data_IF_526144845244
#
_entry.id   IF_526144845244
#
_cell.length_a   1.000
_cell.length_b   1.000
_cell.length_c   1.000
_cell.angle_alpha   90.00
_cell.angle_beta   90.00
_cell.angle_gamma   90.00
#
_symmetry.space_group_name_H-M   'P 1'
#
loop_
_entity.id
_entity.type
_entity.pdbx_description
1 polymer ?
#
# COMPACT_ATOMS: atom_id res chain seq x y z
N UNK A 1 -71.31 18.82 28.39
CA UNK A 1 -70.61 17.36 29.00
C UNK A 1 -70.62 16.44 28.06
N UNK A 2 -68.97 16.39 27.98
CA UNK A 2 -68.36 15.43 26.58
C UNK A 2 -69.20 14.23 25.36
N UNK A 3 -68.30 14.45 24.48
CA UNK A 3 -67.85 13.46 23.63
C UNK A 3 -68.96 13.16 21.86
N UNK A 4 -68.26 13.52 21.09
CA UNK A 4 -67.96 12.24 19.87
C UNK A 4 -67.50 13.37 18.74
N UNK A 5 -66.13 13.16 17.91
CA UNK A 5 -65.23 12.08 17.26
C UNK A 5 -65.72 13.08 15.61
N UNK A 6 -64.67 13.26 15.00
CA UNK A 6 -64.77 13.48 13.78
C UNK A 6 -63.26 13.45 13.39
N UNK A 7 -62.23 12.07 12.84
CA UNK A 7 -61.39 12.23 12.03
C UNK A 7 -61.33 12.59 10.68
N UNK A 8 -60.26 13.63 10.66
CA UNK A 8 -60.22 14.00 9.19
C UNK A 8 -58.76 13.66 8.49
N UNK A 9 -58.58 12.73 7.91
CA UNK A 9 -57.58 12.35 7.17
C UNK A 9 -56.50 13.25 6.56
N UNK A 10 -55.12 13.52 6.97
CA UNK A 10 -54.30 13.73 6.30
C UNK A 10 -53.21 13.42 5.66
N UNK A 11 -53.51 12.97 4.53
CA UNK A 11 -52.14 12.42 3.43
C UNK A 11 -50.75 12.30 3.91
N UNK A 12 -49.91 11.88 4.86
CA UNK A 12 -48.55 12.46 4.51
C UNK A 12 -47.58 11.89 3.73
N UNK A 13 -47.55 12.08 2.17
CA UNK A 13 -46.33 11.20 1.50
C UNK A 13 -45.44 11.56 1.83
N UNK A 14 -44.83 10.48 2.96
CA UNK A 14 -43.38 10.68 3.28
C UNK A 14 -42.69 9.92 1.89
N UNK A 15 -41.95 10.76 0.70
CA UNK A 15 -41.30 10.05 0.39
C UNK A 15 -40.01 10.02 1.28
N UNK A 16 -40.04 8.15 1.35
CA UNK A 16 -39.00 7.95 1.57
C UNK A 16 -37.86 7.71 0.76
N UNK A 17 -37.23 9.15 0.91
CA UNK A 17 -35.53 8.23 -0.20
C UNK A 17 -34.96 8.09 0.92
N UNK A 18 -35.14 6.98 -0.07
CA UNK A 18 -33.73 5.71 0.65
C UNK A 18 -32.34 6.31 0.10
N UNK A 19 -32.01 6.30 1.76
CA UNK A 19 -30.50 6.26 1.80
C UNK A 19 -29.88 5.56 1.57
N UNK A 20 -29.81 5.20 -0.11
CA UNK A 20 -28.90 4.64 -0.43
C UNK A 20 -27.23 5.29 -1.13
N UNK A 21 -26.53 5.25 0.04
CA UNK A 21 -25.25 5.98 -0.50
C UNK A 21 -24.24 4.67 0.14
N UNK A 22 -24.63 3.99 1.94
CA UNK A 22 -23.70 3.46 2.47
C UNK A 22 -23.60 1.98 2.53
N UNK A 23 -24.06 1.35 0.95
CA UNK A 23 -24.53 0.03 1.38
C UNK A 23 -23.28 -0.40 0.44
N UNK A 24 -22.44 0.60 -0.59
CA UNK A 24 -22.11 -0.01 -1.37
C UNK A 24 -20.41 0.03 -1.56
N UNK A 25 -19.87 0.28 -0.33
CA UNK A 25 -18.46 0.24 -0.23
C UNK A 25 -17.70 -0.43 0.87
N UNK A 26 -19.01 -1.30 1.91
CA UNK A 26 -18.59 -1.84 2.90
C UNK A 26 -18.84 -3.69 2.55
N UNK A 27 -19.94 -4.39 1.35
CA UNK A 27 -20.46 -5.03 0.76
C UNK A 27 -19.55 -5.91 -0.10
N UNK A 28 -18.33 -5.48 -0.50
CA UNK A 28 -17.53 -5.93 -1.44
C UNK A 28 -16.38 -6.68 -0.46
N UNK A 29 -15.65 -6.05 0.40
CA UNK A 29 -14.10 -6.33 1.64
C UNK A 29 -15.18 -8.35 2.46
N UNK A 30 -16.21 -7.98 2.81
CA UNK A 30 -16.99 -9.22 3.26
C UNK A 30 -17.19 -10.19 2.76
N UNK A 31 -17.75 -10.10 1.38
CA UNK A 31 -17.35 -11.04 0.70
C UNK A 31 -16.53 -11.92 0.27
N UNK A 32 -15.15 -11.09 -0.03
CA UNK A 32 -13.88 -11.70 -0.39
C UNK A 32 -13.78 -12.56 1.06
N UNK A 33 -13.50 -12.23 2.02
CA UNK A 33 -13.48 -12.78 3.69
C UNK A 33 -14.15 -13.86 3.72
N UNK A 34 -15.59 -14.25 3.38
CA UNK A 34 -16.03 -15.53 3.57
C UNK A 34 -16.64 -16.19 2.17
N UNK A 35 -16.22 -15.73 1.18
CA UNK A 35 -16.35 -16.40 -0.10
C UNK A 35 -15.23 -17.92 -0.39
N UNK A 36 -15.96 -18.92 -0.98
CA UNK A 36 -15.45 -19.94 -1.11
C UNK A 36 -14.96 -19.83 -2.27
N UNK A 37 -15.03 -18.88 -3.34
CA UNK A 37 -15.20 -18.87 -4.91
C UNK A 37 -15.36 -17.24 -5.21
N UNK A 38 -14.32 -17.03 -6.08
CA UNK A 38 -13.80 -15.51 -6.24
C UNK A 38 -14.21 -15.83 -7.84
N UNK A 39 -14.49 -15.17 -8.75
CA UNK A 39 -14.73 -15.24 -10.17
C UNK A 39 -14.53 -16.41 -11.01
N UNK A 40 -15.38 -17.52 -10.23
CA UNK A 40 -14.94 -19.07 -10.44
C UNK A 40 -13.72 -19.59 -10.48
N UNK A 41 -13.12 -18.93 -9.44
CA UNK A 41 -11.52 -20.10 -8.66
C UNK A 41 -12.44 -19.93 -7.68
N UNK A 42 -12.08 -21.35 -6.63
CA UNK A 42 -12.00 -21.35 -5.85
C UNK A 42 -10.74 -21.30 -4.64
N UNK A 43 -10.59 -20.64 -3.62
CA UNK A 43 -10.60 -20.08 -2.66
C UNK A 43 -9.82 -20.80 -1.93
N UNK A 44 -8.18 -21.40 -1.74
CA UNK A 44 -8.29 -22.38 -0.18
C UNK A 44 -8.38 -21.43 1.08
N UNK A 45 -8.59 -22.75 1.92
CA UNK A 45 -9.43 -21.82 3.62
C UNK A 45 -7.94 -22.03 4.14
N UNK A 46 -7.35 -22.63 4.23
CA UNK A 46 -5.72 -22.52 5.24
C UNK A 46 -4.99 -23.49 3.78
N UNK A 47 -3.74 -23.82 4.88
CA UNK A 47 -2.43 -24.33 4.08
C UNK A 47 -2.62 -25.88 3.57
N UNK A 48 -3.25 -26.58 4.26
CA UNK A 48 -3.56 -28.35 4.06
C UNK A 48 -4.67 -27.45 2.77
N UNK A 49 -5.66 -27.06 2.88
CA UNK A 49 -6.49 -27.07 1.38
C UNK A 49 -5.41 -26.80 0.17
N UNK A 50 -4.62 -25.16 0.10
CA UNK A 50 -4.04 -25.20 -0.58
C UNK A 50 -3.20 -26.08 -1.42
N UNK A 51 -2.27 -27.27 -0.37
CA UNK A 51 -1.98 -28.17 -1.02
C UNK A 51 -2.84 -28.90 -1.70
N UNK A 52 -3.53 -29.59 -1.42
CA UNK A 52 -4.54 -30.36 -2.01
C UNK A 52 -5.13 -29.48 -3.23
N UNK A 53 -5.10 -28.10 -3.74
CA UNK A 53 -5.61 -27.40 -4.76
C UNK A 53 -4.19 -27.93 -5.12
N UNK A 54 -3.39 -27.11 -5.24
CA UNK A 54 -2.15 -27.27 -5.92
C UNK A 54 -1.93 -28.93 -6.31
N UNK A 55 -1.91 -30.00 -5.44
CA UNK A 55 -1.88 -31.45 -6.33
C UNK A 55 -2.65 -31.82 -7.92
N UNK A 56 -4.12 -31.26 -7.25
CA UNK A 56 -5.19 -31.19 -8.56
C UNK A 56 -4.99 -30.27 -9.84
N UNK A 57 -4.47 -29.19 -9.11
CA UNK A 57 -4.22 -28.18 -10.83
C UNK A 57 -2.60 -28.91 -11.54
N UNK A 58 -1.80 -29.38 -10.97
CA UNK A 58 -0.18 -29.51 -11.43
C UNK A 58 -0.61 -31.05 -12.34
N UNK A 59 0.10 -30.97 -13.07
CA UNK A 59 0.30 -32.16 -14.22
C UNK A 59 1.12 -33.59 -13.43
N UNK A 60 0.86 -34.65 -13.37
CA UNK A 60 1.93 -35.55 -13.01
C UNK A 60 3.00 -35.35 -13.36
N UNK A 61 2.92 -35.19 -14.44
CA UNK A 61 4.78 -34.69 -15.22
C UNK A 61 5.49 -33.60 -14.49
N UNK A 62 4.22 -32.87 -14.15
CA UNK A 62 5.53 -31.50 -13.18
C UNK A 62 5.50 -32.33 -12.05
N UNK A 63 4.97 -32.81 -11.38
CA UNK A 63 5.12 -32.98 -10.02
C UNK A 63 6.07 -34.19 -9.85
N UNK A 64 6.09 -35.13 -11.02
CA UNK A 64 7.36 -36.54 -11.57
C UNK A 64 8.61 -35.64 -11.21
N UNK A 65 8.77 -34.32 -11.92
CA UNK A 65 9.96 -33.03 -12.18
C UNK A 65 10.10 -32.37 -10.76
N UNK A 66 9.50 -32.43 -10.14
CA UNK A 66 8.99 -31.47 -8.94
C UNK A 66 10.13 -32.45 -7.75
N UNK A 67 9.70 -33.29 -7.68
CA UNK A 67 10.56 -34.80 -6.77
C UNK A 67 11.69 -34.53 -6.99
N UNK A 68 12.20 -34.40 -7.97
CA UNK A 68 13.93 -34.31 -8.15
C UNK A 68 14.72 -32.79 -8.20
N UNK A 69 14.03 -32.16 -7.51
CA UNK A 69 14.34 -30.46 -7.34
C UNK A 69 14.84 -30.51 -6.30
N UNK A 70 15.56 -29.77 -5.96
CA UNK A 70 16.19 -28.78 -4.44
C UNK A 70 14.84 -28.42 -4.38
N UNK A 71 14.71 -28.05 -3.03
CA UNK A 71 13.13 -26.72 -2.72
C UNK A 71 13.85 -25.58 -3.46
N UNK A 72 15.32 -25.16 -2.95
CA UNK A 72 15.63 -23.39 -3.91
C UNK A 72 15.19 -23.94 -4.77
N UNK A 73 15.61 -24.77 -6.12
CA UNK A 73 15.83 -25.18 -7.70
C UNK A 73 13.76 -25.30 -7.31
N UNK A 74 13.18 -25.77 -6.94
CA UNK A 74 11.47 -25.65 -7.24
C UNK A 74 10.70 -24.10 -6.33
N UNK A 75 11.14 -23.51 -5.71
CA UNK A 75 11.09 -22.20 -5.55
C UNK A 75 11.26 -20.74 -6.71
N UNK A 76 12.48 -21.49 -7.14
CA UNK A 76 13.07 -20.54 -7.94
C UNK A 76 12.18 -20.68 -9.47
N UNK A 77 11.67 -22.11 -9.47
CA UNK A 77 11.39 -22.39 -11.17
C UNK A 77 9.84 -21.81 -11.06
N UNK A 78 8.94 -22.18 -9.78
CA UNK A 78 7.94 -21.58 -9.54
C UNK A 78 7.42 -20.31 -9.05
N UNK A 79 8.24 -19.65 -8.53
CA UNK A 79 7.62 -18.24 -7.96
C UNK A 79 7.41 -17.25 -8.97
N UNK A 80 7.25 -17.33 -10.02
CA UNK A 80 7.39 -16.28 -11.17
C UNK A 80 5.82 -16.79 -11.89
N UNK A 81 6.29 -18.43 -12.12
CA UNK A 81 4.80 -18.68 -12.65
C UNK A 81 3.54 -19.37 -11.83
N UNK A 82 3.91 -20.43 -11.30
CA UNK A 82 2.42 -20.99 -10.18
C UNK A 82 2.53 -19.99 -9.01
N UNK A 83 3.25 -19.17 -8.41
CA UNK A 83 3.22 -18.39 -7.29
C UNK A 83 2.61 -17.33 -7.34
N UNK A 84 2.90 -16.47 -8.95
CA UNK A 84 2.00 -15.51 -9.49
C UNK A 84 0.83 -16.29 -10.00
N UNK A 85 0.64 -17.10 -10.21
CA UNK A 85 -0.91 -17.01 -10.53
C UNK A 85 -1.64 -17.50 -9.27
N UNK A 86 -1.45 -18.10 -8.14
CA UNK A 86 -1.82 -18.17 -6.53
C UNK A 86 -2.14 -16.52 -6.56
N UNK A 87 -1.21 -15.66 -6.40
CA UNK A 87 -1.25 -14.51 -5.54
C UNK A 87 -2.20 -13.81 -6.17
N UNK A 88 -2.46 -13.40 -7.56
CA UNK A 88 -3.92 -13.47 -7.90
C UNK A 88 -4.67 -13.62 -7.90
N UNK A 89 -4.83 -15.46 -8.48
CA UNK A 89 -6.27 -15.83 -8.53
C UNK A 89 -6.77 -16.21 -7.35
N UNK A 90 -5.93 -16.48 -5.95
CA UNK A 90 -6.68 -16.89 -4.50
C UNK A 90 -6.47 -15.69 -3.97
N UNK A 91 -6.00 -14.58 -5.01
CA UNK A 91 -6.63 -13.07 -3.99
C UNK A 91 -5.96 -12.57 -2.85
N UNK A 92 -4.47 -13.21 -3.02
CA UNK A 92 -3.99 -12.87 -1.77
C UNK A 92 -3.43 -11.18 -1.40
N UNK A 93 -3.43 -10.59 -2.52
CA UNK A 93 -3.61 -8.59 -2.44
C UNK A 93 -4.66 -7.93 -2.08
N UNK A 94 -5.85 -8.91 -2.37
CA UNK A 94 -7.41 -8.52 -2.23
C UNK A 94 -8.10 -9.02 -0.56
N UNK A 95 -7.37 -8.88 0.35
CA UNK A 95 -7.94 -9.77 1.99
C UNK A 95 -9.21 -10.98 1.64
N UNK A 96 -8.69 -12.02 0.88
CA UNK A 96 -8.76 -12.77 0.33
C UNK A 96 -9.48 -13.51 1.85
N UNK A 97 -9.95 -14.85 2.02
CA UNK A 97 -10.14 -15.82 3.16
C UNK A 97 -8.74 -16.33 3.41
N UNK A 98 -8.00 -16.83 2.55
CA UNK A 98 -7.10 -17.42 2.48
C UNK A 98 -5.97 -16.45 3.01
N UNK A 99 -6.02 -14.86 2.51
CA UNK A 99 -4.92 -14.03 2.58
C UNK A 99 -4.90 -13.62 4.45
N UNK A 100 -6.36 -14.00 4.75
CA UNK A 100 -6.39 -13.38 6.28
C UNK A 100 -6.21 -14.50 7.22
N UNK A 101 -5.90 -15.89 6.70
CA UNK A 101 -5.77 -17.51 7.21
C UNK A 101 -4.14 -16.41 7.55
N UNK A 102 -3.57 -16.28 6.31
CA UNK A 102 -1.82 -16.13 6.32
C UNK A 102 -1.33 -14.85 7.58
N UNK A 103 -2.53 -13.96 7.38
CA UNK A 103 -2.53 -12.53 7.96
C UNK A 103 -2.62 -13.19 9.22
N UNK A 104 -3.37 -13.53 9.71
CA UNK A 104 -3.36 -14.10 11.33
C UNK A 104 -2.40 -14.93 12.09
N UNK A 105 -1.65 -15.80 10.87
CA UNK A 105 -0.15 -16.72 11.19
C UNK A 105 0.83 -15.12 11.28
N UNK A 106 0.66 -13.89 10.99
CA UNK A 106 1.64 -12.83 11.07
C UNK A 106 2.40 -12.59 9.96
N UNK A 107 1.75 -13.25 8.74
CA UNK A 107 2.66 -12.81 7.37
C UNK A 107 1.74 -12.07 6.45
N UNK A 108 2.26 -10.95 5.68
CA UNK A 108 1.23 -10.04 5.55
C UNK A 108 1.70 -9.94 3.70
N UNK A 109 2.41 -10.03 3.17
CA UNK A 109 2.86 -9.93 2.12
C UNK A 109 2.46 -11.54 1.02
N UNK A 110 1.81 -10.86 -0.33
CA UNK A 110 1.13 -12.04 -0.65
C UNK A 110 2.74 -12.72 -1.67
N UNK A 111 3.70 -12.81 -1.71
CA UNK A 111 4.74 -13.00 -2.21
C UNK A 111 5.40 -14.04 -1.36
N UNK A 112 5.11 -13.31 0.12
CA UNK A 112 5.83 -14.62 1.40
C UNK A 112 4.56 -15.58 1.58
N UNK A 113 3.56 -15.27 1.34
CA UNK A 113 2.26 -15.96 1.19
C UNK A 113 2.11 -17.20 0.23
N UNK A 114 2.65 -16.99 -0.49
CA UNK A 114 2.26 -18.12 -1.67
C UNK A 114 4.03 -18.56 -1.73
N UNK A 115 5.13 -18.14 -1.49
CA UNK A 115 6.33 -18.70 -1.05
C UNK A 115 6.47 -20.05 -0.10
N UNK A 116 5.39 -19.75 0.93
CA UNK A 116 5.18 -20.37 2.37
C UNK A 116 4.54 -21.80 1.83
N UNK A 117 3.30 -21.56 0.88
CA UNK A 117 2.51 -22.39 -0.21
C UNK A 117 3.35 -23.41 -0.82
N UNK A 118 3.87 -22.64 -1.61
CA UNK A 118 4.60 -23.65 -2.53
C UNK A 118 5.74 -24.31 -2.34
N UNK A 119 6.43 -23.96 -0.89
CA UNK A 119 7.15 -24.60 -0.56
C UNK A 119 6.97 -25.71 0.64
N UNK A 120 5.77 -25.44 1.10
CA UNK A 120 5.09 -26.87 1.94
C UNK A 120 4.24 -27.61 0.87
N UNK A 121 3.95 -27.34 -0.22
CA UNK A 121 3.68 -28.17 -1.17
C UNK A 121 4.89 -29.08 -1.74
N UNK A 122 6.04 -28.72 -1.64
CA UNK A 122 7.22 -29.19 -2.42
C UNK A 122 7.54 -30.02 -1.09
N UNK A 123 7.77 -29.87 -0.03
CA UNK A 123 7.68 -30.61 1.13
C UNK A 123 7.08 -31.95 1.46
N UNK A 124 5.88 -31.73 1.37
CA UNK A 124 4.62 -33.03 1.20
C UNK A 124 4.48 -33.35 0.11
N UNK A 125 4.90 -32.88 -1.49
CA UNK A 125 5.08 -34.01 -2.12
C UNK A 125 6.82 -35.07 -2.21
N UNK A 126 7.51 -34.59 -1.11
CA UNK A 126 8.94 -35.27 -1.36
C UNK A 126 8.80 -35.65 0.53
N UNK A 127 7.74 -36.30 0.99
CA UNK A 127 7.84 -36.65 2.54
C UNK A 127 8.43 -36.12 3.46
N UNK A 128 8.54 -34.53 3.42
CA UNK A 128 9.24 -33.70 4.08
C UNK A 128 8.13 -33.54 4.90
N UNK A 129 8.75 -32.80 6.97
CA UNK A 129 8.15 -32.18 7.43
C UNK A 129 8.14 -30.58 6.98
N UNK A 130 7.12 -30.67 7.07
CA UNK A 130 6.31 -28.91 6.49
C UNK A 130 7.22 -27.49 7.87
N UNK A 131 7.20 -27.94 8.53
CA UNK A 131 8.12 -27.13 9.76
C UNK A 131 7.10 -25.59 9.32
N UNK A 132 6.03 -25.52 9.02
CA UNK A 132 5.50 -23.82 9.41
C UNK A 132 5.87 -23.01 10.24
N UNK A 133 6.18 -23.53 11.76
CA UNK A 133 6.77 -22.21 12.32
C UNK A 133 8.33 -21.94 12.40
N UNK A 134 8.66 -23.17 12.00
CA UNK A 134 10.23 -21.86 11.05
C UNK A 134 10.41 -21.37 9.44
N UNK A 135 9.41 -21.61 9.06
CA UNK A 135 8.89 -20.85 7.67
C UNK A 135 8.60 -19.21 8.09
N UNK A 136 7.32 -19.42 9.33
CA UNK A 136 6.85 -18.30 9.45
C UNK A 136 8.07 -17.29 10.45
N UNK A 137 8.60 -18.12 11.46
CA UNK A 137 9.52 -17.39 11.77
C UNK A 137 10.67 -16.70 11.25
N UNK A 138 11.43 -17.49 10.48
CA UNK A 138 11.81 -17.06 9.14
C UNK A 138 11.86 -16.02 8.42
N UNK A 139 10.49 -15.48 8.08
CA UNK A 139 9.87 -14.36 7.30
C UNK A 139 9.75 -13.26 8.31
N UNK A 140 9.42 -13.70 9.67
CA UNK A 140 9.06 -12.58 10.65
C UNK A 140 10.65 -11.58 10.70
N UNK A 141 11.40 -12.87 11.12
CA UNK A 141 12.85 -12.22 11.18
C UNK A 141 13.67 -11.45 10.14
N UNK A 142 12.87 -12.01 9.15
CA UNK A 142 13.31 -11.05 7.51
C UNK A 142 12.87 -9.51 7.65
N UNK A 143 11.81 -9.66 7.69
CA UNK A 143 10.72 -8.35 7.72
C UNK A 143 11.19 -7.46 8.95
N UNK A 144 11.48 -7.93 10.22
CA UNK A 144 11.86 -6.51 11.14
C UNK A 144 13.12 -6.09 11.02
N UNK A 145 14.11 -7.07 10.30
CA UNK A 145 15.36 -7.05 10.07
C UNK A 145 15.61 -5.45 8.73
N UNK A 146 14.54 -5.89 7.70
CA UNK A 146 14.65 -5.24 6.64
C UNK A 146 13.63 -3.86 7.36
N UNK A 147 12.88 -3.61 8.20
CA UNK A 147 12.32 -2.52 8.77
C UNK A 147 13.26 -1.64 9.27
N UNK A 148 13.98 -2.27 10.12
CA UNK A 148 15.28 -2.21 10.81
C UNK A 148 16.57 -0.86 10.13
N UNK A 149 16.93 -2.22 8.84
CA UNK A 149 17.88 -1.42 7.95
C UNK A 149 17.45 0.04 6.96
N UNK A 150 16.17 -0.68 6.43
CA UNK A 150 15.46 0.64 6.26
C UNK A 150 15.33 2.06 6.74
N UNK A 151 14.62 1.87 8.24
CA UNK A 151 15.17 3.25 9.18
C UNK A 151 16.75 3.88 9.37
N UNK A 152 17.49 2.46 9.42
CA UNK A 152 18.82 2.95 9.46
C UNK A 152 19.33 3.84 8.58
N UNK A 153 19.01 3.50 7.39
CA UNK A 153 19.15 3.95 6.14
C UNK A 153 18.89 5.60 5.59
N UNK A 154 17.53 5.49 6.08
CA UNK A 154 16.96 6.68 6.41
C UNK A 154 17.82 8.04 7.47
N UNK A 155 18.05 7.30 8.37
CA UNK A 155 19.17 8.22 9.51
C UNK A 155 20.13 8.29 8.72
N UNK A 156 21.02 7.88 8.08
CA UNK A 156 22.27 7.68 7.44
C UNK A 156 21.93 8.77 6.24
N UNK A 157 20.76 8.86 5.46
CA UNK A 157 20.24 9.21 4.09
C UNK A 157 20.09 11.47 4.90
N UNK A 158 19.42 11.22 6.08
CA UNK A 158 18.87 12.38 6.49
C UNK A 158 20.37 12.94 7.11
N UNK A 159 20.86 12.46 7.81
CA UNK A 159 22.51 12.79 8.36
C UNK A 159 23.57 13.63 7.52
N UNK A 160 23.15 13.36 5.80
CA UNK A 160 23.74 14.26 5.09
C UNK A 160 23.87 15.58 5.30
N UNK A 161 22.55 16.05 5.36
CA UNK A 161 22.06 17.43 5.65
C UNK A 161 22.47 18.09 6.72
N UNK A 162 22.91 19.16 6.84
CA UNK A 162 23.37 20.07 7.84
C UNK A 162 22.42 21.40 7.58
N UNK A 163 22.03 21.76 8.87
CA UNK A 163 21.51 23.42 8.93
C UNK A 163 22.46 24.46 8.48
N UNK A 164 21.73 25.12 7.32
CA UNK A 164 22.03 26.24 6.18
C UNK A 164 23.01 25.21 5.06
N UNK A 165 22.80 23.84 4.84
CA UNK A 165 23.13 23.29 3.29
C UNK A 165 22.12 24.15 2.57
N UNK A 166 22.51 24.25 0.90
CA UNK A 166 21.65 24.52 -0.28
C UNK A 166 21.34 23.30 -0.56
N UNK A 167 20.17 23.36 -1.11
CA UNK A 167 20.01 22.31 -1.79
C UNK A 167 19.47 22.15 -2.89
N UNK A 168 18.51 21.01 -3.59
CA UNK A 168 18.18 21.19 -5.25
C UNK A 168 16.51 20.54 -4.86
N UNK A 169 15.58 20.84 -5.25
CA UNK A 169 14.48 20.24 -5.44
C UNK A 169 13.87 19.51 -6.47
N UNK A 170 14.00 18.04 -6.34
CA UNK A 170 13.97 17.15 -7.19
C UNK A 170 12.55 16.60 -7.86
N UNK A 171 11.80 17.12 -7.93
CA UNK A 171 10.22 17.04 -8.08
C UNK A 171 9.65 16.13 -8.36
N UNK A 172 9.23 15.49 -6.96
CA UNK A 172 8.77 14.21 -6.86
C UNK A 172 7.22 14.05 -7.25
N UNK A 173 6.91 15.11 -7.30
CA UNK A 173 5.64 15.24 -7.94
C UNK A 173 4.99 15.75 -9.20
N UNK A 174 6.35 15.85 -10.00
CA UNK A 174 6.02 16.84 -11.18
C UNK A 174 6.17 17.95 -11.06
N UNK A 175 5.73 18.32 -12.31
CA UNK A 175 5.82 19.95 -12.65
C UNK A 175 5.05 20.70 -12.75
N UNK A 176 4.51 22.10 -12.38
CA UNK A 176 3.29 22.60 -11.97
C UNK A 176 3.22 23.07 -13.44
N UNK A 177 3.93 23.64 -14.53
CA UNK A 177 4.39 24.35 -15.68
C UNK A 177 4.85 23.17 -16.84
N UNK A 178 4.72 23.36 -18.25
CA UNK A 178 5.46 23.17 -19.17
C UNK A 178 6.24 23.54 -19.00
N UNK A 179 7.13 25.15 -18.87
CA UNK A 179 7.60 25.94 -18.28
C UNK A 179 8.79 25.44 -17.42
N UNK A 180 8.62 24.63 -16.36
CA UNK A 180 9.30 24.42 -15.34
C UNK A 180 10.03 23.02 -15.70
N UNK A 181 8.83 22.31 -16.49
CA UNK A 181 9.28 21.08 -16.98
C UNK A 181 10.41 20.77 -18.34
N UNK A 182 10.27 21.96 -19.09
CA UNK A 182 11.05 22.14 -19.48
C UNK A 182 12.73 22.68 -19.48
N UNK A 183 12.94 23.58 -18.24
CA UNK A 183 13.43 24.17 -17.68
C UNK A 183 14.14 23.34 -16.91
N UNK A 184 13.88 22.48 -16.22
CA UNK A 184 14.69 21.28 -15.35
C UNK A 184 15.50 20.28 -16.55
N UNK A 185 14.56 19.77 -17.59
CA UNK A 185 14.91 19.06 -18.32
C UNK A 185 16.47 19.53 -19.43
N UNK A 186 16.21 20.55 -19.47
CA UNK A 186 17.51 21.60 -20.03
C UNK A 186 18.69 22.19 -19.17
N UNK A 187 18.35 21.87 -18.02
CA UNK A 187 19.33 21.90 -16.64
C UNK A 187 19.77 23.31 -16.80
N UNK A 188 18.82 24.13 -17.50
CA UNK A 188 18.43 25.92 -17.44
C UNK A 188 18.17 26.28 -16.34
N UNK A 189 17.31 25.29 -15.12
CA UNK A 189 17.19 25.98 -13.51
C UNK A 189 16.57 25.02 -12.67
N UNK A 190 17.10 24.66 -11.58
CA UNK A 190 16.53 24.18 -10.43
C UNK A 190 16.20 24.74 -9.33
N UNK A 191 15.01 23.90 -8.54
CA UNK A 191 14.56 25.35 -7.45
C UNK A 191 16.09 24.75 -6.23
N UNK A 192 15.88 25.98 -5.65
CA UNK A 192 16.82 26.04 -4.73
C UNK A 192 15.95 26.32 -3.26
N UNK A 193 16.74 26.02 -2.44
CA UNK A 193 16.38 25.99 -0.78
C UNK A 193 17.33 26.01 0.10
N UNK A 194 17.52 26.86 0.95
CA UNK A 194 18.60 26.35 2.33
C UNK A 194 17.87 25.56 3.43
N UNK A 195 18.22 24.40 3.76
CA UNK A 195 17.82 23.91 5.29
C UNK A 195 18.17 24.88 6.31
N UNK A 196 16.83 25.13 7.05
CA UNK A 196 16.68 25.74 8.27
C UNK A 196 16.57 25.06 9.62
N UNK A 197 16.22 23.62 9.45
CA UNK A 197 15.81 22.75 10.52
C UNK A 197 15.76 21.38 10.29
N UNK A 198 15.57 20.50 11.02
CA UNK A 198 15.22 18.69 10.96
C UNK A 198 14.85 18.27 12.04
N UNK A 199 14.28 17.43 11.34
CA UNK A 199 13.48 16.44 13.04
C UNK A 199 13.87 14.82 12.33
N UNK A 200 14.77 14.20 12.94
CA UNK A 200 14.95 12.77 12.68
C UNK A 200 13.84 11.69 13.04
N UNK A 201 12.80 12.13 13.85
CA UNK A 201 11.91 10.70 14.10
C UNK A 201 10.94 11.10 12.91
N UNK A 202 10.80 12.31 11.67
CA UNK A 202 9.97 12.10 11.22
C UNK A 202 10.46 12.19 9.75
N UNK A 203 11.88 11.99 9.70
CA UNK A 203 12.45 11.97 8.32
C UNK A 203 12.33 13.25 7.83
N UNK A 204 12.22 14.53 8.35
CA UNK A 204 11.60 15.44 7.60
C UNK A 204 13.15 16.54 7.57
N UNK A 205 12.65 17.62 6.40
CA UNK A 205 13.89 18.71 6.52
C UNK A 205 13.02 19.85 6.57
N UNK A 206 12.81 21.08 6.94
CA UNK A 206 12.46 22.29 7.18
C UNK A 206 13.21 23.24 6.05
N UNK A 207 12.76 23.53 4.81
CA UNK A 207 13.54 24.06 3.30
C UNK A 207 12.98 25.20 3.55
N UNK A 208 13.68 26.67 3.50
CA UNK A 208 13.19 27.99 2.78
C UNK A 208 13.65 28.14 1.32
N UNK A 209 12.78 27.89 0.68
CA UNK A 209 12.39 28.15 -0.33
C UNK A 209 13.31 29.51 -1.28
N UNK A 210 14.33 29.51 -2.08
CA UNK A 210 14.72 30.67 -2.16
C UNK A 210 14.62 31.28 -3.73
N UNK A 211 14.70 29.58 -4.45
CA UNK A 211 14.40 29.95 -6.17
C UNK A 211 13.86 28.77 -6.66
N UNK A 212 12.63 29.16 -7.56
CA UNK A 212 11.95 28.59 -8.28
C UNK A 212 12.04 29.20 -9.66
N UNK A 213 11.59 27.73 -10.22
CA UNK A 213 11.82 27.49 -12.19
C UNK A 213 10.11 28.35 -12.59
N UNK A 214 9.55 28.15 -12.35
CA UNK A 214 8.40 28.86 -12.23
C UNK A 214 8.04 30.02 -10.99
N UNK A 215 6.97 31.13 -11.38
CA UNK A 215 6.42 31.99 -10.52
C UNK A 215 5.67 31.45 -9.78
N UNK A 216 5.14 30.38 -10.36
CA UNK A 216 4.11 29.68 -9.53
C UNK A 216 4.71 28.67 -8.48
N UNK A 217 5.86 28.51 -8.06
CA UNK A 217 6.49 27.44 -7.29
C UNK A 217 6.81 26.48 -7.55
N UNK A 218 6.88 25.28 -6.41
CA UNK A 218 6.80 23.70 -6.79
C UNK A 218 5.76 23.10 -5.93
N UNK A 219 5.45 22.34 -6.37
CA UNK A 219 4.42 21.42 -5.61
C UNK A 219 5.14 20.27 -4.88
N UNK A 220 4.50 20.31 -3.66
CA UNK A 220 5.70 19.90 -2.50
C UNK A 220 4.24 19.23 -1.71
N UNK A 221 3.18 18.66 -2.13
CA UNK A 221 2.47 17.44 -1.93
C UNK A 221 1.34 17.39 -3.00
N UNK A 222 1.21 16.10 -3.75
CA UNK A 222 0.07 16.10 -4.41
C UNK A 222 -0.37 14.63 -4.14
N UNK A 223 -1.95 14.61 -4.01
CA UNK A 223 -2.48 13.56 -3.76
C UNK A 223 -2.70 13.42 -2.04
N UNK A 224 -4.19 13.09 -1.62
CA UNK A 224 -4.46 12.90 -0.41
C UNK A 224 -4.58 11.44 0.09
N UNK A 225 -3.96 10.30 -0.79
CA UNK A 225 -4.20 8.83 -0.59
C UNK A 225 -3.77 8.72 0.71
N UNK A 226 -2.77 9.22 1.46
CA UNK A 226 -2.58 8.95 2.90
C UNK A 226 -3.52 10.01 4.18
N UNK A 227 -3.99 10.98 3.98
CA UNK A 227 -4.54 11.96 4.58
C UNK A 227 -6.08 12.12 4.89
N UNK A 228 -6.38 11.68 5.73
CA UNK A 228 -7.55 12.08 6.31
C UNK A 228 -7.75 13.16 7.09
N UNK A 229 -9.25 13.45 6.67
CA UNK A 229 -9.24 14.81 7.04
C UNK A 229 -10.45 14.82 8.11
N UNK A 230 -10.83 15.50 9.30
CA UNK A 230 -11.41 15.19 9.74
C UNK A 230 -12.85 16.22 9.12
N UNK A 231 -14.32 14.97 8.87
CA UNK A 231 -15.57 16.12 8.55
C UNK A 231 -16.09 16.17 9.87
N UNK A 232 -16.70 16.88 9.80
CA UNK A 232 -17.67 17.70 11.02
C UNK A 232 -18.92 16.87 10.87
N UNK A 233 -19.30 17.48 9.75
CA UNK A 233 -20.90 16.61 9.42
C UNK A 233 -20.88 15.37 9.86
N UNK A 234 -20.41 14.12 9.35
CA UNK A 234 -19.95 12.85 9.60
C UNK A 234 -19.53 12.69 11.35
N UNK A 235 -18.48 13.24 11.42
CA UNK A 235 -17.65 13.27 13.03
C UNK A 235 -16.57 12.33 12.88
N UNK A 236 -16.58 11.71 11.66
CA UNK A 236 -14.99 10.79 10.81
C UNK A 236 -14.14 11.49 10.10
N UNK A 237 -12.89 10.61 10.17
CA UNK A 237 -11.74 11.10 9.44
C UNK A 237 -12.43 10.52 7.79
N UNK A 238 -12.35 10.94 7.01
CA UNK A 238 -12.36 11.17 5.75
C UNK A 238 -11.80 11.47 4.60
N UNK A 239 -11.42 10.62 3.27
CA UNK A 239 -10.71 10.87 2.66
C UNK A 239 -11.26 12.49 1.93
N UNK A 240 -10.69 13.53 1.78
CA UNK A 240 -10.94 14.16 1.45
C UNK A 240 -10.76 14.27 -0.22
N UNK A 241 -12.27 14.57 -0.82
CA UNK A 241 -13.20 14.80 -2.19
C UNK A 241 -12.73 15.49 -3.25
N UNK A 242 -11.65 16.65 -2.99
CA UNK A 242 -11.03 17.05 -3.71
C UNK A 242 -9.56 16.86 -3.45
N UNK A 243 -8.79 16.55 -4.86
CA UNK A 243 -6.94 16.41 -4.84
C UNK A 243 -6.49 17.36 -4.33
N UNK A 244 -5.86 17.41 -3.24
CA UNK A 244 -5.18 18.76 -2.38
C UNK A 244 -3.88 18.64 -3.11
N UNK A 245 -3.58 19.84 -3.86
CA UNK A 245 -2.12 20.25 -4.23
C UNK A 245 -1.82 21.40 -3.39
N UNK A 246 -0.85 21.01 -2.59
CA UNK A 246 0.19 21.95 -2.14
C UNK A 246 1.15 22.67 -2.70
N UNK A 247 1.07 23.72 -3.24
CA UNK A 247 2.49 24.65 -3.39
C UNK A 247 3.60 25.27 -2.38
N UNK A 248 4.41 25.28 -2.65
CA UNK A 248 5.58 26.49 -2.01
C UNK A 248 6.06 27.45 -3.05
N UNK A 249 5.60 28.68 -2.85
CA UNK A 249 6.08 29.93 -3.09
C UNK A 249 7.61 30.62 -3.05
N UNK A 250 8.71 30.99 -3.66
CA UNK A 250 9.79 31.42 -3.21
C UNK A 250 9.17 32.35 -2.08
N UNK A 251 10.46 31.93 -0.90
CA UNK A 251 10.54 32.64 0.06
C UNK A 251 9.78 32.11 1.77
N UNK A 252 9.11 30.79 1.17
CA UNK A 252 8.40 30.27 2.22
C UNK A 252 9.03 28.96 2.76
N UNK A 253 8.67 28.37 4.01
CA UNK A 253 9.58 27.68 4.54
C UNK A 253 8.71 26.76 5.00
N UNK A 254 9.17 25.02 4.61
CA UNK A 254 8.24 24.40 5.00
C UNK A 254 8.89 23.18 5.44
N UNK A 255 8.07 22.18 5.91
CA UNK A 255 8.84 20.94 6.07
C UNK A 255 8.48 19.90 4.87
N UNK A 256 9.15 19.11 4.41
CA UNK A 256 9.51 18.08 3.71
C UNK A 256 9.85 16.95 3.95
N UNK A 257 9.68 15.82 3.03
CA UNK A 257 10.68 14.74 3.25
C UNK A 257 11.96 15.06 3.10
N UNK A 258 13.12 14.32 3.31
CA UNK A 258 14.64 14.70 3.01
C UNK A 258 15.16 14.19 2.03
N UNK A 259 14.27 13.53 1.09
CA UNK A 259 14.26 12.43 -0.14
C UNK A 259 13.55 13.68 -1.37
N UNK A 260 13.16 14.84 -1.15
CA UNK A 260 12.27 15.84 -2.03
C UNK A 260 14.04 16.27 -2.91
N UNK A 261 14.50 16.76 -1.99
CA UNK A 261 15.54 17.10 -2.17
C UNK A 261 16.84 16.51 -2.28
N UNK A 262 18.31 17.51 -2.86
CA UNK A 262 19.23 16.76 -2.86
C UNK A 262 20.44 17.98 -2.57
N UNK A 263 21.38 17.15 -2.12
CA UNK A 263 22.39 18.65 -1.76
C UNK A 263 23.36 19.12 -2.68
N UNK A 264 22.88 19.88 -2.87
CA UNK A 264 24.12 20.86 -4.14
C UNK A 264 25.54 20.90 -3.50
N UNK A 265 26.38 20.48 -4.12
CA UNK A 265 27.79 20.35 -3.38
C UNK A 265 28.52 21.29 -4.36
N UNK A 266 27.95 22.58 -4.54
CA UNK A 266 28.36 23.59 -4.99
C UNK A 266 29.14 24.64 -4.13
#
# INVERSE_FOLDING_TARGET
MKFKIGFSFIFLIFISCSTTSKALYETDDKSWLSADTINGVYIPKDLSDCIEQIDIILPDTIKEMAIFWSESTFSANTHAGLGMWIRNNWGLWRESRLSHYFNNLGVFHPDDMSDIILTSYHRSLTLNDIKLDEQLSAKKAYWKQAAENKTKQKEEELAKYNIGDTVLFNYPYGYISSLQEDNYFNNTCDARGIVIAKNKNKFTIKVLLLETCDEQGVIVIYDNENTLEYNPQSNQMEKPKERKIIIAKKNQAKWYDYNFWVKNDD
#
